data_IF_740399115392
#
_entry.id   IF_740399115392
#
_cell.length_a   1.000
_cell.length_b   1.000
_cell.length_c   1.000
_cell.angle_alpha   90.00
_cell.angle_beta   90.00
_cell.angle_gamma   90.00
#
_symmetry.space_group_name_H-M   'P 1'
#
loop_
_entity.id
_entity.type
_entity.pdbx_description
1 polymer ?
#
# COMPACT_ATOMS: atom_id res chain seq x y z
N UNK A 1 -11.37 -16.35 -8.49
CA UNK A 1 -11.26 -15.11 -9.19
C UNK A 1 -10.11 -15.10 -10.12
N UNK A 2 -8.38 -15.18 -9.82
CA UNK A 2 -7.77 -15.29 -10.46
C UNK A 2 -7.19 -15.71 -11.06
N UNK A 3 -8.00 -17.31 -11.45
CA UNK A 3 -8.17 -18.14 -12.62
C UNK A 3 -8.96 -17.29 -14.16
N UNK A 4 -9.93 -16.56 -13.95
CA UNK A 4 -10.69 -15.67 -14.69
C UNK A 4 -9.73 -14.46 -15.45
N UNK A 5 -8.38 -14.24 -14.01
CA UNK A 5 -7.65 -13.03 -14.84
C UNK A 5 -6.77 -13.46 -15.19
N UNK A 6 -6.10 -15.05 -15.80
CA UNK A 6 -5.18 -15.08 -16.43
C UNK A 6 -4.56 -16.18 -15.84
N UNK A 7 -4.83 -16.29 -14.84
CA UNK A 7 -3.57 -17.46 -13.74
C UNK A 7 -3.14 -16.81 -12.60
N UNK A 8 -2.37 -17.62 -11.28
CA UNK A 8 -2.10 -16.92 -10.63
C UNK A 8 -0.36 -17.24 -11.22
N UNK A 9 0.44 -16.19 -10.73
CA UNK A 9 1.81 -15.81 -10.25
C UNK A 9 2.68 -16.42 -9.54
N UNK A 10 1.52 -16.27 -8.38
CA UNK A 10 1.86 -16.84 -7.04
C UNK A 10 0.93 -17.39 -6.22
N UNK A 11 1.27 -17.90 -5.21
CA UNK A 11 0.72 -18.67 -4.48
C UNK A 11 0.18 -18.05 -2.80
N UNK A 12 1.12 -17.12 -2.56
CA UNK A 12 1.28 -16.56 -1.00
C UNK A 12 1.80 -15.35 -1.46
N UNK A 13 1.35 -14.17 -0.95
CA UNK A 13 1.44 -12.88 -0.74
C UNK A 13 2.40 -12.12 0.41
N UNK A 14 3.45 -11.93 0.00
CA UNK A 14 3.88 -10.40 1.12
C UNK A 14 2.70 -9.72 1.57
N UNK A 15 2.59 -9.59 2.94
CA UNK A 15 2.27 -8.10 3.29
C UNK A 15 3.18 -7.23 3.95
N UNK A 16 2.61 -6.26 4.04
CA UNK A 16 3.13 -4.87 4.58
C UNK A 16 2.01 -4.42 5.43
N UNK A 17 2.41 -4.30 7.18
CA UNK A 17 1.72 -3.44 7.88
C UNK A 17 1.59 -1.95 7.91
N UNK A 18 0.25 -1.78 7.28
CA UNK A 18 -0.16 -0.19 7.39
C UNK A 18 -0.91 0.02 8.77
N UNK A 19 -0.35 0.97 9.56
CA UNK A 19 -0.97 1.37 11.03
C UNK A 19 0.06 2.80 10.78
N UNK A 20 0.98 3.42 12.20
CA UNK A 20 1.06 4.67 12.11
C UNK A 20 0.56 5.48 12.36
N UNK A 21 -0.92 5.21 12.68
CA UNK A 21 -1.97 6.40 12.84
C UNK A 21 -1.47 7.28 14.20
N UNK A 22 -1.72 8.42 13.96
CA UNK A 22 -1.17 9.63 14.85
C UNK A 22 -2.93 9.52 15.52
N UNK A 23 -2.68 9.50 16.50
CA UNK A 23 -3.50 9.73 18.17
C UNK A 23 -3.17 10.79 18.80
N UNK A 24 -2.41 11.86 18.80
CA UNK A 24 -2.41 13.25 19.35
C UNK A 24 -1.64 13.95 18.46
N UNK A 25 -1.66 13.68 16.85
CA UNK A 25 -1.05 14.60 15.86
C UNK A 25 0.57 14.35 16.08
N UNK A 26 1.17 15.59 16.22
CA UNK A 26 2.41 15.56 16.62
C UNK A 26 2.92 15.01 17.69
N UNK A 27 4.22 14.58 18.02
CA UNK A 27 5.20 14.38 19.37
C UNK A 27 4.82 12.82 19.51
N UNK A 28 5.01 12.04 18.52
CA UNK A 28 4.34 10.64 18.88
C UNK A 28 5.82 9.70 18.62
N UNK A 29 6.62 10.26 18.43
CA UNK A 29 8.08 9.43 17.31
C UNK A 29 8.34 7.97 18.35
N UNK A 30 8.36 8.16 19.91
CA UNK A 30 8.76 7.25 21.04
C UNK A 30 7.56 5.88 20.75
N UNK A 31 6.34 6.68 20.44
CA UNK A 31 4.80 5.36 20.23
C UNK A 31 4.91 4.94 18.50
N UNK A 32 5.56 5.56 18.03
CA UNK A 32 5.74 5.10 16.59
C UNK A 32 6.70 4.14 16.35
N UNK A 33 7.82 3.91 17.36
CA UNK A 33 8.59 3.11 17.11
C UNK A 33 8.60 2.40 17.99
N UNK A 34 7.81 1.78 18.83
CA UNK A 34 7.22 1.14 19.97
C UNK A 34 6.20 0.33 19.04
N UNK A 35 5.43 0.92 18.08
CA UNK A 35 4.68 0.03 17.13
C UNK A 35 5.32 -0.39 16.13
N UNK A 36 6.67 -0.02 15.41
CA UNK A 36 7.45 -0.20 14.71
C UNK A 36 7.83 -1.65 15.16
N UNK A 37 8.82 -2.17 16.15
CA UNK A 37 9.03 -3.26 17.12
C UNK A 37 7.56 -4.39 17.35
N UNK A 38 6.75 -3.67 17.63
CA UNK A 38 5.52 -5.03 17.74
C UNK A 38 4.68 -5.71 16.56
N UNK A 39 4.95 -4.84 15.40
CA UNK A 39 4.68 -5.43 14.06
C UNK A 39 5.84 -6.08 13.29
N UNK A 40 7.40 -6.03 13.74
CA UNK A 40 8.50 -6.98 13.68
C UNK A 40 8.34 -7.97 14.61
N UNK A 41 7.70 -8.05 15.55
CA UNK A 41 7.48 -8.86 16.66
C UNK A 41 6.30 -9.62 16.27
N UNK A 42 5.44 -9.04 15.22
CA UNK A 42 4.25 -10.04 14.75
C UNK A 42 4.47 -10.53 13.33
N UNK A 43 6.03 -10.36 13.20
CA UNK A 43 6.57 -11.28 11.43
C UNK A 43 6.13 -10.27 10.63
N UNK A 44 5.72 -8.98 10.73
CA UNK A 44 5.95 -8.15 9.64
C UNK A 44 7.87 -8.01 9.07
N UNK A 45 7.79 -8.10 7.53
CA UNK A 45 9.27 -7.34 7.72
C UNK A 45 9.16 -5.90 6.43
N UNK A 46 7.95 -5.45 6.43
CA UNK A 46 7.62 -4.36 5.46
C UNK A 46 6.41 -3.86 6.17
N UNK A 47 6.51 -2.28 6.01
CA UNK A 47 6.01 -1.29 6.80
C UNK A 47 5.63 -0.29 6.31
N UNK A 48 4.47 0.65 6.33
CA UNK A 48 4.25 1.80 5.73
C UNK A 48 3.71 2.66 6.76
N UNK A 49 4.40 3.74 6.94
CA UNK A 49 4.57 5.05 7.90
C UNK A 49 3.75 6.09 7.48
N UNK A 50 2.91 5.96 8.28
CA UNK A 50 1.72 7.62 8.07
C UNK A 50 2.73 9.17 8.59
N UNK A 51 2.47 9.57 7.45
CA UNK A 51 3.20 10.82 7.67
C UNK A 51 2.56 12.31 7.53
N UNK A 52 3.39 13.40 7.55
CA UNK A 52 2.15 14.34 7.31
C UNK A 52 1.74 15.57 8.52
N UNK A 53 2.61 15.34 9.51
CA UNK A 53 2.34 16.10 10.41
C UNK A 53 3.21 17.26 10.50
N UNK A 54 4.57 17.87 9.78
CA UNK A 54 4.96 18.18 9.80
C UNK A 54 6.54 18.25 9.39
N UNK A 55 7.63 18.58 8.63
CA UNK A 55 9.01 18.07 8.36
C UNK A 55 9.50 17.40 9.37
N UNK A 56 9.49 18.56 10.13
CA UNK A 56 10.36 18.37 11.84
C UNK A 56 10.06 16.98 12.50
N UNK A 57 8.68 16.97 12.74
CA UNK A 57 7.96 16.34 13.15
C UNK A 57 8.42 14.73 12.77
N UNK A 58 7.61 14.53 11.36
CA UNK A 58 7.67 13.31 10.52
C UNK A 58 8.99 13.14 10.52
N UNK A 59 10.13 13.84 10.25
CA UNK A 59 11.73 12.91 10.51
C UNK A 59 11.94 12.79 11.72
N UNK A 60 11.95 13.46 13.05
CA UNK A 60 11.55 12.84 14.67
C UNK A 60 11.44 11.62 14.77
N UNK A 61 9.86 11.20 13.67
CA UNK A 61 9.33 9.90 13.88
C UNK A 61 10.36 8.96 12.90
N UNK A 62 10.65 9.00 11.90
CA UNK A 62 11.58 7.99 11.46
C UNK A 62 12.73 8.21 11.52
N UNK A 63 13.50 8.77 12.37
CA UNK A 63 14.66 8.49 12.99
C UNK A 63 14.57 7.44 14.47
N UNK A 64 13.43 7.78 15.16
CA UNK A 64 12.70 7.33 16.34
C UNK A 64 12.64 5.60 15.24
N UNK A 65 12.17 5.34 14.62
CA UNK A 65 11.73 4.34 13.70
C UNK A 65 13.34 3.62 13.05
N UNK A 66 13.78 4.37 12.66
CA UNK A 66 14.96 3.63 11.92
C UNK A 66 15.78 3.21 13.16
N UNK A 67 16.05 3.85 14.22
CA UNK A 67 16.88 3.57 15.64
C UNK A 67 16.37 1.81 16.13
N UNK A 68 14.85 2.03 16.26
CA UNK A 68 14.41 1.07 17.02
C UNK A 68 14.43 -0.47 15.77
N UNK A 69 14.68 0.23 14.49
CA UNK A 69 14.19 -1.25 13.74
C UNK A 69 15.81 -1.42 13.19
N UNK A 70 16.96 -1.01 13.74
CA UNK A 70 18.24 -1.06 13.54
C UNK A 70 18.83 -2.37 13.69
N UNK A 71 19.58 -2.55 12.52
CA UNK A 71 20.01 -4.43 12.62
C UNK A 71 18.97 -5.31 12.26
N UNK A 72 17.80 -5.18 12.33
CA UNK A 72 16.44 -5.55 11.88
C UNK A 72 16.27 -5.97 10.55
N UNK A 73 16.19 -6.65 9.48
CA UNK A 73 15.65 -6.82 7.60
C UNK A 73 14.23 -6.20 7.92
N UNK A 74 14.24 -4.70 7.72
CA UNK A 74 12.58 -4.25 7.57
C UNK A 74 12.94 -2.98 6.59
N UNK A 75 11.71 -3.41 5.56
CA UNK A 75 11.79 -2.30 4.39
C UNK A 75 10.67 -1.55 4.62
N UNK A 76 10.83 -0.31 4.38
CA UNK A 76 9.93 0.67 4.85
C UNK A 76 9.49 1.46 3.86
N UNK A 77 8.27 2.24 4.18
CA UNK A 77 7.50 2.88 3.04
C UNK A 77 6.99 4.14 3.83
N UNK A 78 7.11 4.91 2.90
CA UNK A 78 6.20 6.65 3.66
C UNK A 78 4.92 6.56 2.83
N UNK A 79 3.91 7.10 3.49
CA UNK A 79 2.98 7.91 3.21
C UNK A 79 2.39 8.89 3.78
N UNK A 80 2.77 10.15 2.77
CA UNK A 80 1.82 11.38 3.48
C UNK A 80 0.66 12.17 3.10
N UNK A 81 -0.82 11.11 2.53
CA UNK A 81 -1.52 11.70 2.18
C UNK A 81 -1.88 12.93 1.81
N UNK A 82 -1.18 13.23 0.86
CA UNK A 82 -0.91 14.37 0.32
C UNK A 82 -1.00 15.50 1.11
N UNK A 83 -0.54 15.44 2.25
CA UNK A 83 -0.72 16.73 3.11
C UNK A 83 0.25 17.62 2.63
N UNK A 84 1.54 17.74 1.59
CA UNK A 84 2.67 18.37 1.84
C UNK A 84 1.99 19.43 0.49
N UNK A 85 2.79 20.48 -0.11
CA UNK A 85 2.92 21.11 -1.21
C UNK A 85 4.20 20.84 -1.77
N UNK A 86 4.44 20.71 -3.02
CA UNK A 86 5.53 20.39 -3.55
C UNK A 86 6.87 20.23 -3.24
N UNK A 87 7.54 21.85 -2.49
CA UNK A 87 8.59 21.94 -1.58
C UNK A 87 8.97 21.30 -0.79
N UNK A 88 7.69 21.18 0.08
CA UNK A 88 8.06 20.29 1.56
C UNK A 88 8.40 18.95 1.24
N UNK A 89 7.42 18.31 0.25
CA UNK A 89 7.33 16.73 -0.41
C UNK A 89 8.84 16.89 -0.50
N UNK A 90 9.92 17.68 -1.80
CA UNK A 90 10.59 17.57 -1.84
C UNK A 90 11.87 17.24 -0.77
N UNK A 91 11.66 18.43 -0.23
CA UNK A 91 12.23 18.52 1.15
C UNK A 91 12.42 17.53 2.06
N UNK A 92 11.32 16.91 2.17
CA UNK A 92 10.84 15.61 3.39
C UNK A 92 11.61 14.27 2.45
N UNK A 93 11.33 14.21 1.30
CA UNK A 93 11.77 12.89 0.47
C UNK A 93 13.69 13.30 0.32
N UNK A 94 14.45 13.87 0.06
CA UNK A 94 15.75 14.22 0.28
C UNK A 94 15.79 13.94 1.49
N UNK A 95 15.61 14.43 2.72
CA UNK A 95 16.10 14.02 3.87
C UNK A 95 15.76 12.59 4.28
N UNK A 96 14.97 11.92 3.79
CA UNK A 96 14.85 10.62 3.80
C UNK A 96 15.00 9.54 2.74
N UNK A 97 15.84 10.22 1.61
CA UNK A 97 17.03 8.89 1.04
C UNK A 97 17.57 8.26 1.73
N UNK A 98 18.65 8.43 2.47
CA UNK A 98 18.93 7.23 3.21
C UNK A 98 18.60 5.96 4.01
N UNK A 99 17.49 6.32 4.00
CA UNK A 99 16.28 5.60 4.76
C UNK A 99 16.53 4.04 3.54
N UNK A 100 16.85 4.45 2.15
CA UNK A 100 16.36 3.63 0.94
C UNK A 100 15.16 3.27 0.53
N UNK A 101 14.13 3.91 1.10
CA UNK A 101 12.49 3.40 1.34
C UNK A 101 12.32 2.47 0.24
N UNK A 102 11.22 2.06 -0.19
CA UNK A 102 10.51 1.40 -1.19
C UNK A 102 9.37 2.01 -1.91
N UNK A 103 9.11 3.27 -1.36
CA UNK A 103 8.04 4.20 -1.83
C UNK A 103 7.98 5.02 -1.13
N UNK A 104 7.59 6.96 -1.75
CA UNK A 104 6.86 7.55 -1.38
C UNK A 104 5.75 7.79 -1.83
N UNK A 105 4.71 7.44 -0.72
CA UNK A 105 2.92 7.49 -1.20
C UNK A 105 2.68 8.60 -0.92
N UNK A 106 1.80 9.24 -2.19
CA UNK A 106 1.50 10.75 -2.19
C UNK A 106 1.37 11.67 -1.64
N UNK A 107 2.87 12.13 -2.05
CA UNK A 107 3.58 13.35 -1.86
C UNK A 107 2.96 14.60 -1.71
N UNK A 108 2.08 15.44 -2.78
CA UNK A 108 1.67 15.87 -2.94
C UNK A 108 -0.03 15.82 -3.20
N UNK A 109 -1.35 17.15 -3.09
CA UNK A 109 -2.69 16.05 -3.70
C UNK A 109 -2.63 16.13 -5.24
N UNK A 110 -3.74 14.39 -5.45
CA UNK A 110 -3.45 13.82 -6.31
C UNK A 110 -3.72 14.75 -7.65
N UNK A 111 -4.16 15.58 -7.68
CA UNK A 111 -4.36 16.50 -8.79
C UNK A 111 -3.58 16.79 -9.25
N UNK A 112 -2.58 16.98 -8.72
CA UNK A 112 -1.13 17.34 -8.98
C UNK A 112 0.12 16.73 -9.75
N UNK A 113 -0.46 16.31 -10.83
CA UNK A 113 0.59 15.26 -11.84
C UNK A 113 1.43 15.89 -12.16
N UNK A 114 1.86 17.44 -11.99
CA UNK A 114 3.27 17.65 -12.76
C UNK A 114 4.37 18.06 -11.21
N UNK A 115 3.21 17.90 -10.10
CA UNK A 115 3.93 17.55 -8.90
C UNK A 115 4.55 16.38 -8.62
N UNK A 116 4.09 15.28 -8.61
CA UNK A 116 4.17 13.82 -9.09
C UNK A 116 5.63 14.05 -10.11
N UNK A 117 5.42 14.02 -11.21
CA UNK A 117 6.38 14.39 -12.29
C UNK A 117 7.63 14.91 -12.30
N UNK A 118 7.41 16.08 -10.84
CA UNK A 118 8.79 16.62 -10.59
C UNK A 118 9.37 16.19 -9.29
N UNK A 119 8.79 15.77 -8.09
CA UNK A 119 9.04 14.77 -7.62
C UNK A 119 9.90 13.53 -7.80
N UNK A 120 9.10 12.48 -8.67
CA UNK A 120 9.79 11.47 -9.41
C UNK A 120 11.30 11.75 -10.27
N UNK A 121 11.24 13.37 -10.75
CA UNK A 121 12.91 13.37 -11.14
C UNK A 121 13.68 13.70 -9.99
N UNK A 122 13.11 14.68 -9.40
CA UNK A 122 14.29 15.07 -7.95
C UNK A 122 14.71 13.86 -7.03
N UNK A 123 14.06 12.83 -6.19
CA UNK A 123 14.18 12.20 -6.01
C UNK A 123 14.40 10.84 -6.33
N UNK A 124 15.45 10.01 -5.40
CA UNK A 124 15.62 8.69 -5.77
C UNK A 124 14.79 7.77 -4.81
N UNK A 125 13.87 8.32 -4.05
CA UNK A 125 12.69 7.03 -3.51
C UNK A 125 11.35 7.26 -4.97
N UNK A 126 11.39 6.13 -5.21
CA UNK A 126 10.25 5.79 -5.74
C UNK A 126 8.94 6.37 -5.88
N UNK A 127 8.29 7.26 -6.76
CA UNK A 127 6.83 7.85 -5.81
C UNK A 127 5.82 6.85 -6.42
N UNK A 128 4.74 6.63 -5.61
CA UNK A 128 3.63 5.70 -5.73
C UNK A 128 2.73 6.44 -5.42
N UNK A 129 1.35 6.42 -5.86
CA UNK A 129 0.18 6.97 -5.65
C UNK A 129 -1.01 6.49 -6.80
N UNK A 130 -2.29 6.72 -6.44
CA UNK A 130 -3.70 6.20 -7.55
C UNK A 130 -4.62 5.51 -6.47
N UNK A 131 -4.52 5.98 -5.44
CA UNK A 131 -5.59 5.09 -4.77
C UNK A 131 -6.80 6.16 -5.10
N UNK A 132 -6.49 7.65 -5.14
CA UNK A 132 -7.44 8.75 -5.59
C UNK A 132 -7.88 9.05 -6.73
N UNK A 133 -7.36 7.86 -7.88
CA UNK A 133 -7.75 7.76 -9.11
C UNK A 133 -8.99 6.69 -9.63
N UNK A 134 -9.60 7.29 -10.32
CA UNK A 134 -10.84 6.61 -10.56
C UNK A 134 -10.69 6.28 -11.97
N UNK A 135 -11.11 4.81 -12.42
CA UNK A 135 -10.78 4.32 -14.44
C UNK A 135 -9.64 4.38 -14.62
N UNK A 136 -9.55 3.68 -15.34
CA UNK A 136 -8.27 3.76 -16.35
C UNK A 136 -7.97 4.86 -17.08
N UNK A 137 -8.79 6.00 -17.30
CA UNK A 137 -8.37 7.16 -17.83
C UNK A 137 -7.76 8.09 -16.48
N UNK A 138 -7.77 7.71 -15.42
CA UNK A 138 -7.01 9.12 -14.14
C UNK A 138 -5.81 8.26 -14.57
N UNK A 139 -5.42 6.76 -14.39
CA UNK A 139 -4.21 5.95 -14.64
C UNK A 139 -3.31 6.34 -15.72
N UNK A 140 -4.15 6.64 -16.96
CA UNK A 140 -3.69 6.97 -18.21
C UNK A 140 -2.68 8.35 -17.97
N UNK A 141 -3.74 9.19 -17.36
CA UNK A 141 -2.95 10.40 -17.41
C UNK A 141 -1.66 10.71 -16.54
N UNK A 142 -1.74 9.87 -15.26
CA UNK A 142 -0.28 9.30 -14.21
C UNK A 142 0.79 9.29 -15.35
N UNK A 143 0.53 7.99 -15.85
CA UNK A 143 1.33 7.07 -16.78
C UNK A 143 2.19 8.14 -17.65
N UNK A 144 0.99 9.10 -18.85
CA UNK A 144 1.07 9.59 -19.65
C UNK A 144 1.98 10.98 -19.50
N UNK A 145 1.85 11.56 -18.13
CA UNK A 145 3.33 12.61 -17.60
C UNK A 145 4.18 11.83 -16.64
N UNK A 146 4.56 10.56 -16.79
CA UNK A 146 5.93 10.24 -15.89
C UNK A 146 5.46 10.24 -14.61
N UNK A 147 4.32 10.80 -13.84
CA UNK A 147 3.87 11.39 -12.61
C UNK A 147 4.27 9.81 -11.38
N UNK A 148 4.29 8.67 -11.89
CA UNK A 148 4.03 8.06 -10.69
C UNK A 148 5.27 6.77 -11.22
N UNK A 149 6.17 5.88 -10.55
CA UNK A 149 7.05 5.03 -10.40
C UNK A 149 6.29 3.32 -10.45
N UNK A 150 5.21 3.30 -9.40
CA UNK A 150 4.25 2.57 -8.44
C UNK A 150 2.89 2.92 -8.93
N UNK A 151 1.94 2.18 -9.09
CA UNK A 151 0.21 2.44 -9.36
C UNK A 151 -0.43 2.09 -8.08
N UNK A 152 -1.08 2.36 -7.78
CA UNK A 152 -1.68 2.12 -6.68
C UNK A 152 -3.60 1.71 -6.58
N UNK A 153 -3.87 1.18 -7.35
CA UNK A 153 -5.50 1.20 -7.76
C UNK A 153 -6.05 0.19 -6.98
N UNK A 154 -7.19 1.28 -6.38
CA UNK A 154 -8.25 0.62 -5.07
C UNK A 154 -8.89 -0.16 -5.93
N UNK A 155 -9.26 -1.42 -5.79
CA UNK A 155 -10.35 -2.32 -6.52
C UNK A 155 -11.64 -2.12 -6.14
N UNK A 156 -12.09 -1.33 -4.94
CA UNK A 156 -13.45 -0.70 -4.53
C UNK A 156 -13.55 -0.02 -5.35
N UNK A 157 -12.44 1.28 -5.47
CA UNK A 157 -12.89 2.32 -6.38
C UNK A 157 -12.68 2.67 -7.82
N UNK A 158 -11.54 1.71 -8.41
CA UNK A 158 -10.83 2.31 -9.50
C UNK A 158 -11.66 1.23 -11.24
N UNK A 159 -12.72 1.00 -10.42
CA UNK A 159 -13.84 -0.30 -11.62
C UNK A 159 -13.53 -1.18 -11.01
N UNK A 160 -13.89 -1.63 -9.90
CA UNK A 160 -13.93 -3.18 -9.56
C UNK A 160 -12.46 -4.05 -10.01
N UNK A 161 -12.55 -5.07 -9.81
CA UNK A 161 -11.66 -6.20 -10.14
C UNK A 161 -11.08 -5.98 -12.32
N UNK A 162 -12.09 -5.89 -12.63
CA UNK A 162 -12.75 -5.67 -14.01
C UNK A 162 -11.37 -4.38 -14.56
N UNK A 163 -11.51 -3.35 -13.84
CA UNK A 163 -11.35 -1.96 -13.84
C UNK A 163 -9.38 -1.88 -13.60
N UNK A 164 -9.66 -2.80 -12.25
CA UNK A 164 -8.22 -2.77 -11.68
C UNK A 164 -7.27 -3.67 -13.22
N UNK A 165 -7.91 -4.83 -14.02
CA UNK A 165 -6.52 -5.66 -14.80
C UNK A 165 -6.88 -4.59 -15.66
N UNK A 166 -7.50 -4.05 -16.64
CA UNK A 166 -7.18 -2.89 -17.16
C UNK A 166 -5.83 -2.09 -17.32
N UNK A 167 -5.87 -1.11 -15.75
CA UNK A 167 -5.30 -0.77 -15.01
C UNK A 167 -3.66 -1.13 -15.08
N UNK A 168 -3.41 -2.70 -14.57
CA UNK A 168 -2.60 -3.19 -14.41
C UNK A 168 -1.98 -3.47 -15.92
N UNK A 169 -2.18 -3.83 -16.95
CA UNK A 169 -1.87 -4.05 -18.39
C UNK A 169 -1.60 -2.39 -19.13
N UNK A 170 -2.35 -1.93 -18.55
CA UNK A 170 -2.17 -0.22 -19.06
C UNK A 170 -0.48 0.00 -18.21
N UNK A 171 -0.25 -0.20 -17.14
CA UNK A 171 0.87 0.27 -16.20
C UNK A 171 2.37 -0.58 -17.03
N UNK A 172 1.72 -1.78 -17.23
CA UNK A 172 3.10 -2.59 -17.38
C UNK A 172 3.51 -2.34 -18.95
N UNK A 173 2.73 -1.99 -19.97
CA UNK A 173 3.34 -1.27 -21.33
C UNK A 173 3.86 0.40 -20.89
N UNK A 174 3.80 0.80 -19.68
CA UNK A 174 4.62 2.25 -19.39
C UNK A 174 5.85 1.66 -18.57
N UNK A 175 5.95 0.49 -18.15
CA UNK A 175 6.72 -0.12 -17.20
C UNK A 175 6.95 0.41 -15.56
N UNK A 176 5.67 0.70 -15.56
CA UNK A 176 5.10 1.49 -14.14
C UNK A 176 4.65 -0.23 -13.13
N UNK A 177 5.50 -0.24 -11.95
CA UNK A 177 4.89 -1.36 -10.66
C UNK A 177 3.70 -1.33 -10.77
N UNK A 178 3.21 -2.08 -10.41
CA UNK A 178 1.60 -2.18 -9.87
C UNK A 178 1.64 -2.96 -8.08
N UNK A 179 0.78 -2.29 -6.80
CA UNK A 179 0.78 -2.27 -5.80
C UNK A 179 -0.69 -2.04 -5.09
N UNK A 180 -1.47 -2.80 -5.39
CA UNK A 180 -3.07 -2.19 -5.18
C UNK A 180 -2.71 -1.53 -3.84
N UNK A 181 -3.48 -0.21 -3.58
CA UNK A 181 -4.50 0.04 -2.59
C UNK A 181 -5.49 -1.07 -2.38
N UNK A 182 -5.70 -1.16 -0.67
CA UNK A 182 -6.33 -1.76 -0.03
C UNK A 182 -6.89 -1.30 1.71
N UNK A 183 -7.40 -0.08 1.76
CA UNK A 183 -7.92 0.11 3.19
C UNK A 183 -9.20 0.30 3.51
N UNK A 184 -9.60 -0.81 3.95
CA UNK A 184 -11.20 -1.12 4.36
C UNK A 184 -11.70 -2.55 4.73
N UNK A 185 -12.10 -3.42 4.59
CA UNK A 185 -13.18 -4.09 4.91
C UNK A 185 -12.46 -5.76 4.16
N UNK A 186 -12.59 -6.87 4.84
CA UNK A 186 -11.62 -8.12 4.08
C UNK A 186 -12.26 -8.18 3.12
N UNK A 187 -13.73 -8.23 2.40
CA UNK A 187 -14.19 -8.27 1.41
C UNK A 187 -13.07 -7.67 0.19
N UNK A 188 -12.71 -6.11 0.54
CA UNK A 188 -11.56 -5.60 -0.12
C UNK A 188 -10.28 -6.31 -0.13
N UNK A 189 -9.80 -6.73 0.99
CA UNK A 189 -8.47 -6.93 0.81
C UNK A 189 -8.65 -8.55 0.53
N UNK A 190 -9.62 -9.60 0.18
CA UNK A 190 -10.07 -10.32 -0.30
C UNK A 190 -9.73 -10.02 -2.11
N UNK A 191 -10.55 -9.48 -2.73
CA UNK A 191 -10.52 -8.62 -3.76
C UNK A 191 -8.95 -8.33 -4.34
N UNK A 192 -8.75 -7.67 -3.49
CA UNK A 192 -6.57 -7.12 -3.70
C UNK A 192 -6.38 -8.48 -3.71
N UNK A 193 -6.25 -9.86 -3.01
CA UNK A 193 -5.74 -10.91 -2.98
C UNK A 193 -5.69 -11.26 -4.55
N UNK A 194 -6.88 -11.25 -4.73
CA UNK A 194 -7.04 -12.31 -5.79
C UNK A 194 -6.55 -11.60 -7.24
N UNK A 195 -6.63 -10.34 -7.20
CA UNK A 195 -6.15 -9.23 -8.67
C UNK A 195 -4.46 -9.41 -8.18
N UNK A 196 -3.88 -9.66 -6.96
CA UNK A 196 -2.32 -9.42 -6.52
C UNK A 196 -2.13 -10.62 -7.36
N UNK A 197 -2.60 -12.01 -7.03
CA UNK A 197 -2.18 -13.26 -7.41
C UNK A 197 -2.26 -13.28 -8.55
N UNK A 198 -2.72 -11.97 -9.69
CA UNK A 198 -2.89 -12.38 -11.38
C UNK A 198 -1.77 -11.38 -11.90
N UNK A 199 -1.37 -10.75 -10.97
CA UNK A 199 -0.18 -9.68 -11.66
C UNK A 199 0.70 -10.75 -12.21
N UNK A 200 1.62 -10.40 -13.34
CA UNK A 200 3.07 -10.54 -13.74
C UNK A 200 3.68 -10.07 -13.07
N UNK A 201 4.95 -11.02 -12.87
CA UNK A 201 6.25 -10.90 -12.67
C UNK A 201 6.56 -9.36 -13.41
N UNK A 202 7.16 -8.22 -13.21
CA UNK A 202 7.56 -7.47 -13.96
C UNK A 202 8.81 -7.45 -14.95
N UNK A 203 8.62 -7.81 -16.35
CA UNK A 203 9.63 -8.09 -17.45
C UNK A 203 10.56 -7.09 -17.54
N UNK A 204 10.54 -5.08 -16.97
CA UNK A 204 11.19 -4.17 -17.22
C UNK A 204 12.55 -4.15 -16.16
N UNK A 205 12.94 -5.35 -16.00
CA UNK A 205 13.70 -5.62 -14.62
C UNK A 205 14.45 -6.87 -14.31
N UNK A 206 15.40 -7.09 -14.22
CA UNK A 206 16.35 -8.58 -14.07
C UNK A 206 16.17 -9.10 -12.83
N UNK A 207 15.89 -8.25 -11.84
CA UNK A 207 15.36 -8.35 -10.37
C UNK A 207 13.70 -8.21 -10.09
N UNK A 208 12.50 -8.51 -10.76
CA UNK A 208 11.07 -8.45 -10.86
C UNK A 208 10.61 -8.48 -9.42
N UNK A 209 10.61 -7.29 -8.87
CA UNK A 209 9.53 -7.08 -7.55
C UNK A 209 8.28 -7.27 -7.38
N UNK A 210 7.99 -8.48 -6.91
CA UNK A 210 6.93 -8.92 -6.35
C UNK A 210 5.80 -7.57 -5.82
N UNK A 211 4.36 -7.79 -6.38
CA UNK A 211 3.62 -6.48 -5.67
C UNK A 211 3.34 -7.36 -4.34
N UNK A 212 2.97 -6.43 -3.19
CA UNK A 212 2.93 -6.47 -1.89
C UNK A 212 1.85 -6.31 -1.68
N UNK A 213 1.04 -6.96 -0.55
CA UNK A 213 -0.39 -6.80 -0.10
C UNK A 213 -0.24 -5.78 1.32
N UNK A 214 -1.13 -4.58 0.85
CA UNK A 214 -1.60 -3.50 1.99
C UNK A 214 -2.18 -4.64 3.25
N UNK A 215 -1.68 -4.65 4.51
CA UNK A 215 -2.49 -5.06 5.48
C UNK A 215 -2.83 -4.22 6.59
N UNK A 216 -3.53 -3.50 6.92
CA UNK A 216 -3.67 -2.56 7.96
C UNK A 216 -3.96 -3.42 9.40
N UNK A 217 -3.20 -2.72 10.10
CA UNK A 217 -2.90 -3.55 11.41
C UNK A 217 -3.88 -2.47 12.47
N UNK A 218 -4.79 -1.43 12.10
CA UNK A 218 -5.68 -0.75 12.65
C UNK A 218 -7.17 -1.90 13.50
N UNK A 219 -7.33 -1.67 14.55
CA UNK A 219 -8.74 -2.06 14.99
C UNK A 219 -9.84 -1.77 13.96
N UNK A 220 -10.31 -2.52 13.38
CA UNK A 220 -11.37 -2.17 12.72
C UNK A 220 -12.56 -3.57 12.82
N UNK A 221 -13.71 -3.76 12.97
CA UNK A 221 -14.37 -5.37 12.79
C UNK A 221 -14.70 -5.64 11.76
N UNK A 222 -14.87 -4.80 10.57
CA UNK A 222 -14.76 -5.48 9.79
C UNK A 222 -13.32 -5.83 8.67
N UNK A 223 -12.32 -5.78 9.13
CA UNK A 223 -11.35 -6.56 8.65
C UNK A 223 -11.12 -8.13 9.32
N UNK A 224 -11.58 -8.37 10.78
CA UNK A 224 -11.36 -9.08 11.52
C UNK A 224 -12.91 -10.10 11.35
N UNK A 225 -14.04 -9.84 11.64
CA UNK A 225 -15.28 -10.27 12.26
C UNK A 225 -15.71 -10.27 10.97
N UNK A 226 -15.55 -9.77 10.12
CA UNK A 226 -16.23 -9.99 8.81
C UNK A 226 -16.43 -11.34 7.73
N UNK A 227 -15.33 -12.12 8.58
CA UNK A 227 -15.00 -12.90 7.81
C UNK A 227 -15.18 -14.38 8.70
N UNK A 228 -15.64 -15.66 8.28
CA UNK A 228 -15.92 -17.18 8.76
C UNK A 228 -14.43 -17.65 9.45
N UNK A 229 -13.75 -17.04 8.56
CA UNK A 229 -11.91 -17.48 8.59
C UNK A 229 -11.67 -16.07 8.18
N UNK A 230 -10.83 -15.08 8.99
CA UNK A 230 -9.67 -14.16 8.67
C UNK A 230 -8.29 -14.59 8.28
N UNK A 231 -8.29 -13.91 7.27
CA UNK A 231 -6.09 -13.85 6.76
C UNK A 231 -5.49 -13.55 7.96
N UNK A 232 -5.26 -14.67 7.97
CA UNK A 232 -3.81 -14.87 9.35
C UNK A 232 -2.44 -14.49 8.16
N UNK A 233 -1.49 -14.32 8.55
CA UNK A 233 0.60 -14.62 8.86
C UNK A 233 0.51 -15.46 9.15
N UNK A 234 1.20 -16.61 7.94
CA UNK A 234 1.86 -17.51 8.26
C UNK A 234 3.13 -17.59 7.69
N UNK A 235 4.09 -17.84 8.56
CA UNK A 235 5.51 -17.58 8.45
C UNK A 235 5.96 -15.99 7.41
N UNK A 236 5.01 -15.32 8.26
CA UNK A 236 5.35 -13.94 7.17
C UNK A 236 5.05 -13.71 5.97
N UNK A 237 3.56 -14.46 5.62
CA UNK A 237 2.57 -14.26 3.98
C UNK A 237 1.99 -14.74 4.37
N UNK A 238 0.77 -14.06 3.58
CA UNK A 238 -0.58 -14.24 3.42
C UNK A 238 -0.71 -15.36 2.13
N UNK A 239 -1.80 -16.44 2.63
CA UNK A 239 -1.90 -17.97 1.40
C UNK A 239 -2.86 -16.73 0.48
N UNK A 240 -2.86 -17.13 -0.79
CA UNK A 240 -4.25 -17.05 -1.15
C UNK A 240 -5.40 -17.73 -1.61
N UNK A 241 -6.51 -17.76 -0.93
CA UNK A 241 -7.87 -18.23 -1.08
C UNK A 241 -7.88 -19.26 -2.54
N UNK A 242 -7.54 -20.61 -3.02
CA UNK A 242 -8.53 -21.31 -3.61
C UNK A 242 -9.89 -21.38 -3.87
N UNK A 243 -10.78 -21.32 -2.97
CA UNK A 243 -12.21 -21.89 -2.96
C UNK A 243 -12.56 -20.57 -3.95
N UNK A 244 -14.27 -20.67 -4.51
CA UNK A 244 -14.69 -20.17 -5.34
C UNK A 244 -15.24 -18.38 -5.21
N UNK A 245 -14.94 -17.99 -5.71
CA UNK A 245 -15.33 -16.66 -6.04
C UNK A 245 -14.27 -15.62 -5.64
N UNK A 246 -14.25 -15.19 -4.29
CA UNK A 246 -13.14 -14.11 -3.87
C UNK A 246 -12.35 -15.15 -2.71
N UNK A 247 -13.02 -16.64 -2.48
CA UNK A 247 -12.42 -17.71 -1.79
C UNK A 247 -12.62 -17.42 -0.28
N UNK A 248 -13.57 -16.52 0.03
CA UNK A 248 -14.06 -16.25 1.20
C UNK A 248 -15.77 -16.60 1.90
N UNK A 249 -15.78 -16.73 2.92
CA UNK A 249 -17.04 -16.79 3.68
C UNK A 249 -17.19 -15.64 4.51
N UNK A 250 -18.30 -15.07 4.39
CA UNK A 250 -19.33 -13.89 4.96
C UNK A 250 -19.72 -13.98 6.50
N UNK A 251 -19.55 -13.70 7.44
CA UNK A 251 -19.90 -13.20 8.62
C UNK A 251 -21.62 -12.76 8.68
N UNK A 252 -22.70 -13.36 8.61
CA UNK A 252 -23.66 -12.41 8.27
C UNK A 252 -24.11 -12.02 9.93
N UNK A 253 -23.78 -12.67 10.53
CA UNK A 253 -24.24 -12.02 12.63
C UNK A 253 -23.32 -10.98 12.54
N UNK A 254 -21.98 -10.96 11.83
CA UNK A 254 -21.24 -9.54 11.66
C UNK A 254 -22.07 -8.60 11.18
N UNK A 255 -22.22 -8.45 10.00
CA UNK A 255 -23.21 -7.91 8.89
C UNK A 255 -24.37 -7.34 9.69
N UNK A 256 -25.16 -8.29 10.31
CA UNK A 256 -26.26 -7.91 11.17
C UNK A 256 -25.89 -7.21 11.99
N UNK A 257 -25.09 -7.10 13.25
CA UNK A 257 -24.45 -6.54 14.04
C UNK A 257 -24.36 -5.25 13.83
N UNK A 258 -23.65 -4.94 12.87
CA UNK A 258 -23.06 -3.74 12.49
C UNK A 258 -24.04 -2.68 11.72
N UNK A 259 -25.52 -3.31 10.77
CA UNK A 259 -26.51 -3.07 10.13
C UNK A 259 -27.13 -1.67 10.67
N UNK A 260 -26.65 -0.72 10.03
CA UNK A 260 -27.83 0.80 10.26
C UNK A 260 -29.40 0.69 10.32
N UNK A 261 -29.76 1.10 10.43
CA UNK A 261 -31.34 1.39 9.85
C UNK A 261 -31.73 2.21 8.63
#
# INVERSE_FOLDING_TARGET
VYQLLGGAFRKKIKPYATGFYRIKGKGEATRLAEEALSHFENGFDHMKVKLGFGIDDDLKCMESIGHALKNKNVTLMIDTNHAYGRSEALTLGKNLQSYKLRWYEEPVVPEDIKGYAELRSKLDIPIAGGENEHTLFGFKSLFENNAIDIAQPDIGSCGGITGAKHIINLAHSFGVEVNPHVWGSAIAQAASIQVIASIPATHFSIFAREPILEYDQSSHPFRKELLSTPFELVNGMINIPEDKGLGIEVNLETVKKYKTN
#
